data_IF_213991132978
#
_entry.id   IF_213991132978
#
_cell.length_a   1.000
_cell.length_b   1.000
_cell.length_c   1.000
_cell.angle_alpha   90.00
_cell.angle_beta   90.00
_cell.angle_gamma   90.00
#
_symmetry.space_group_name_H-M   'P 1'
#
loop_
_entity.id
_entity.type
_entity.pdbx_description
1 polymer ?
#
# COMPACT_ATOMS: atom_id res chain seq x y z
N UNK A 1 13.64 -12.11 8.77
CA UNK A 1 13.32 -10.80 8.27
C UNK A 1 13.31 -10.80 6.46
N UNK A 2 11.95 -10.28 6.33
CA UNK A 2 12.04 -10.28 4.45
C UNK A 2 12.12 -8.91 3.82
N UNK A 3 12.71 -8.86 2.93
CA UNK A 3 12.93 -8.00 2.42
C UNK A 3 11.54 -7.58 0.98
N UNK A 4 11.28 -6.47 1.33
CA UNK A 4 10.02 -5.99 -0.12
C UNK A 4 10.40 -4.71 -0.94
N UNK A 5 9.60 -4.70 -1.62
CA UNK A 5 9.81 -3.44 -2.79
C UNK A 5 8.08 -2.35 -2.06
N UNK A 6 8.22 -1.36 -1.70
CA UNK A 6 7.26 -0.57 -0.85
C UNK A 6 7.24 0.60 -2.25
N UNK A 7 6.17 0.18 -2.66
CA UNK A 7 5.95 1.39 -3.77
C UNK A 7 4.84 2.72 -3.07
N UNK A 8 4.79 3.69 -2.70
CA UNK A 8 3.73 4.48 -2.03
C UNK A 8 3.84 5.43 -3.12
N UNK A 9 2.42 5.72 -3.88
CA UNK A 9 2.06 6.64 -4.48
C UNK A 9 1.57 7.79 -4.04
N UNK A 10 1.61 7.79 -3.11
CA UNK A 10 0.71 9.13 -2.31
C UNK A 10 1.50 9.69 -1.94
N UNK A 11 1.31 11.39 -2.33
CA UNK A 11 2.08 12.53 -2.22
C UNK A 11 3.06 12.66 -3.09
N UNK A 12 4.55 12.81 -2.87
CA UNK A 12 5.54 13.17 -3.55
C UNK A 12 5.93 11.29 -3.98
N UNK A 13 5.66 10.22 -3.83
CA UNK A 13 5.40 9.14 -3.68
C UNK A 13 6.61 8.72 -3.58
N UNK A 14 7.17 6.93 -2.90
CA UNK A 14 7.90 7.26 -2.46
C UNK A 14 8.25 5.41 -2.78
N UNK A 15 9.41 5.09 -2.91
CA UNK A 15 9.80 3.86 -3.39
C UNK A 15 11.02 3.06 -3.50
N UNK A 16 11.23 2.02 -2.33
CA UNK A 16 12.54 1.51 -1.69
C UNK A 16 12.27 0.22 -0.93
N UNK A 17 13.38 -0.69 -0.78
CA UNK A 17 13.44 -2.01 -0.61
C UNK A 17 13.11 -1.52 1.10
N UNK A 18 12.01 -2.23 1.93
CA UNK A 18 12.07 -2.21 3.23
C UNK A 18 12.13 -3.69 4.02
N UNK A 19 12.22 -3.86 5.00
CA UNK A 19 12.39 -5.46 5.25
C UNK A 19 11.49 -5.30 7.03
N UNK A 20 10.66 -6.31 6.83
CA UNK A 20 9.42 -6.68 7.41
C UNK A 20 9.68 -7.53 8.02
N UNK A 21 8.82 -8.25 9.24
CA UNK A 21 9.01 -9.36 10.09
C UNK A 21 8.27 -10.54 8.99
N UNK A 22 9.06 -12.00 9.47
CA UNK A 22 8.16 -13.17 9.13
C UNK A 22 6.48 -12.83 9.12
N UNK A 23 5.82 -12.94 8.31
CA UNK A 23 4.62 -13.34 8.37
C UNK A 23 3.41 -12.33 8.81
N UNK A 24 4.42 -11.11 8.21
CA UNK A 24 3.71 -10.08 8.25
C UNK A 24 2.60 -9.74 6.78
N UNK A 25 1.88 -9.11 7.53
CA UNK A 25 0.21 -9.46 5.97
C UNK A 25 -0.09 -7.55 5.97
N UNK A 26 -0.13 -7.79 4.10
CA UNK A 26 -0.86 -6.10 3.64
C UNK A 26 -1.54 -5.51 4.84
N UNK A 27 -2.27 -5.59 5.61
CA UNK A 27 -2.94 -4.71 6.41
C UNK A 27 -1.90 -4.19 7.40
N UNK A 28 -1.14 -4.91 8.01
CA UNK A 28 -0.45 -4.83 9.28
C UNK A 28 0.46 -3.59 8.57
N UNK A 29 1.01 -3.67 7.53
CA UNK A 29 2.36 -3.24 6.59
C UNK A 29 1.93 -1.69 6.40
N UNK A 30 -0.11 -1.88 5.42
CA UNK A 30 -0.29 -0.63 5.77
C UNK A 30 -0.56 0.17 6.84
N UNK A 31 -1.00 -0.37 7.85
CA UNK A 31 -1.22 0.55 9.08
C UNK A 31 -0.04 1.12 9.44
N UNK A 32 1.40 0.35 9.22
CA UNK A 32 2.36 1.23 10.17
C UNK A 32 2.68 2.13 9.07
N UNK A 33 2.42 1.74 7.96
CA UNK A 33 3.59 2.81 6.58
C UNK A 33 2.40 4.02 6.64
N UNK A 34 1.02 4.01 6.20
CA UNK A 34 0.14 4.96 6.48
C UNK A 34 -0.75 5.04 7.79
N UNK A 35 -0.53 4.96 8.72
CA UNK A 35 -1.22 5.17 9.89
C UNK A 35 -2.41 6.50 10.04
N UNK A 36 -2.43 7.44 9.19
CA UNK A 36 -3.49 8.09 9.61
C UNK A 36 -4.30 7.77 8.20
N UNK A 37 -4.26 6.70 7.47
CA UNK A 37 -4.92 6.36 5.99
C UNK A 37 -6.01 5.30 6.34
N UNK A 38 -6.87 5.09 5.69
CA UNK A 38 -7.63 4.18 5.84
C UNK A 38 -7.50 2.93 4.32
N UNK A 39 -7.48 1.59 4.12
CA UNK A 39 -7.41 0.38 3.51
C UNK A 39 -8.24 0.50 2.77
N UNK A 40 -9.72 1.04 2.62
CA UNK A 40 -10.41 1.49 1.54
C UNK A 40 -10.14 2.43 0.93
N UNK A 41 -9.38 3.31 1.19
CA UNK A 41 -9.09 4.79 0.47
C UNK A 41 -8.14 4.59 -0.68
N UNK A 42 -7.34 2.91 -0.33
CA UNK A 42 -5.99 2.75 -1.34
C UNK A 42 -6.42 1.25 -2.24
N UNK A 43 -5.95 1.50 -3.25
CA UNK A 43 -5.54 0.45 -4.25
C UNK A 43 -4.33 -0.45 -3.90
N UNK A 44 -4.41 -1.99 -3.31
CA UNK A 44 -3.13 -2.04 -2.95
C UNK A 44 -2.98 -3.62 -3.64
N UNK A 45 -1.98 -3.25 -4.32
CA UNK A 45 -1.76 -4.22 -5.38
C UNK A 45 -0.48 -5.30 -4.65
N UNK A 46 -0.55 -6.41 -4.69
CA UNK A 46 1.06 -7.17 -4.71
C UNK A 46 1.67 -7.90 -5.95
N UNK A 47 2.91 -7.43 -6.13
CA UNK A 47 3.10 -7.95 -7.89
C UNK A 47 2.06 -7.60 -8.69
N UNK A 48 1.49 -6.44 -8.44
CA UNK A 48 0.54 -6.03 -9.58
C UNK A 48 -0.33 -6.67 -9.77
N UNK A 49 -1.15 -7.66 -8.74
CA UNK A 49 -2.18 -8.19 -8.44
C UNK A 49 -3.20 -7.74 -7.17
N UNK A 50 -4.60 -6.96 -7.39
CA UNK A 50 -5.06 -7.17 -6.22
C UNK A 50 -4.75 -8.03 -4.60
N UNK A 51 -5.20 -7.95 -3.72
CA UNK A 51 -4.68 -8.59 -2.64
C UNK A 51 -5.69 -8.90 -1.66
N UNK A 52 -5.94 -9.81 -0.79
CA UNK A 52 -7.10 -9.38 0.52
C UNK A 52 -6.29 -8.74 1.50
N UNK A 53 -6.74 -8.20 2.31
CA UNK A 53 -6.25 -7.51 3.42
C UNK A 53 -5.30 -8.44 4.43
N UNK A 54 -5.43 -9.19 4.51
CA UNK A 54 -4.52 -10.68 5.28
C UNK A 54 -3.68 -11.09 4.18
N UNK A 55 -3.46 -11.27 3.26
CA UNK A 55 -2.65 -11.80 2.41
C UNK A 55 -1.04 -11.57 2.91
N UNK A 56 -0.18 -12.70 3.48
CA UNK A 56 0.93 -12.37 3.94
C UNK A 56 1.79 -11.96 3.02
N UNK A 57 3.32 -11.38 2.89
CA UNK A 57 4.04 -11.00 2.42
C UNK A 57 5.19 -11.76 2.24
N UNK A 58 6.36 -12.12 1.45
CA UNK A 58 7.35 -12.80 1.48
C UNK A 58 8.35 -12.28 0.73
N UNK A 59 9.18 -12.34 1.18
CA UNK A 59 10.84 -11.87 0.42
C UNK A 59 10.43 -12.08 -1.24
N UNK A 60 10.65 -11.05 -1.60
CA UNK A 60 10.81 -10.32 -3.41
C UNK A 60 9.30 -9.98 -3.73
N UNK A 61 8.52 -10.00 -2.68
CA UNK A 61 7.26 -8.92 -2.99
C UNK A 61 7.40 -7.73 -3.37
N UNK A 62 6.60 -7.42 -4.29
CA UNK A 62 6.32 -5.64 -4.85
C UNK A 62 4.91 -5.40 -4.18
N UNK A 63 5.03 -3.99 -3.18
CA UNK A 63 3.19 -3.99 -2.96
C UNK A 63 3.66 -2.57 -3.22
N UNK A 64 2.23 -2.39 -3.80
CA UNK A 64 2.48 -0.55 -4.01
C UNK A 64 0.73 -0.08 -3.57
N UNK A 65 1.11 0.99 -2.43
CA UNK A 65 0.05 1.60 -2.35
C UNK A 65 -0.52 2.89 -2.99
N UNK A 66 -1.78 2.78 -3.57
CA UNK A 66 -2.37 4.15 -4.29
C UNK A 66 -3.35 4.86 -3.95
N UNK A 67 -3.56 6.38 -3.66
CA UNK A 67 -4.83 6.39 -2.66
C UNK A 67 -5.92 6.50 -3.94
N UNK A 68 -6.73 6.16 -4.21
CA UNK A 68 -7.96 6.16 -4.92
C UNK A 68 -9.19 7.45 -4.53
N UNK A 69 -8.86 8.06 -3.92
CA UNK A 69 -9.87 9.41 -3.52
C UNK A 69 -8.93 10.51 -3.86
N UNK A 70 -9.16 11.37 -4.67
CA UNK A 70 -8.24 12.79 -4.57
C UNK A 70 -8.14 13.73 -3.51
N UNK A 71 -7.73 14.37 -2.65
CA UNK A 71 -7.55 15.07 -1.58
C UNK A 71 -8.17 16.01 -2.11
N UNK A 72 -9.11 16.84 -1.80
CA UNK A 72 -9.44 18.68 -2.25
C UNK A 72 -10.79 18.47 -3.27
N UNK A 73 -10.99 17.34 -3.05
CA UNK A 73 -11.80 17.48 -4.42
C UNK A 73 -12.55 17.81 -5.22
N UNK A 74 -12.45 17.83 -5.03
CA UNK A 74 -12.76 17.55 -5.71
C UNK A 74 -13.67 16.80 -6.58
N UNK A 75 -13.65 16.95 -6.48
CA UNK A 75 -14.77 16.33 -7.08
C UNK A 75 -14.90 16.04 -8.31
N UNK A 76 -14.95 16.31 -8.54
CA UNK A 76 -15.90 16.02 -9.26
C UNK A 76 -16.31 15.69 -9.60
N UNK A 77 -16.74 16.01 -10.24
CA UNK A 77 -17.33 15.59 -10.45
C UNK A 77 -18.25 15.31 -11.21
N UNK A 78 -18.35 15.16 -11.68
CA UNK A 78 -18.70 14.86 -11.65
C UNK A 78 -19.49 15.04 -12.61
N UNK A 79 -19.51 15.29 -12.75
CA UNK A 79 -19.60 15.08 -13.05
C UNK A 79 -20.33 14.51 -13.53
#
# INVERSE_FOLDING_TARGET
>A
MSRILLINNDGAGFADYVEIPEGMTVERLFAERVPRGRPQDYLIRVNRQPVPADQVLQEGDRISLTPTKIEGGRSQPAH
#
